data_IF_329873866193
#
_entry.id   IF_329873866193
#
_cell.length_a   1.000
_cell.length_b   1.000
_cell.length_c   1.000
_cell.angle_alpha   90.00
_cell.angle_beta   90.00
_cell.angle_gamma   90.00
#
_symmetry.space_group_name_H-M   'P 1'
#
loop_
_entity.id
_entity.type
_entity.pdbx_description
1 polymer ?
#
# COMPACT_ATOMS: atom_id res chain seq x y z
N UNK A 1 9.56 -34.70 11.75
CA UNK A 1 10.19 -33.81 11.68
C UNK A 1 8.82 -32.73 11.01
N UNK A 2 8.15 -31.74 11.80
CA UNK A 2 6.93 -31.31 11.25
C UNK A 2 7.78 -30.06 10.43
N UNK A 3 7.25 -29.80 9.36
CA UNK A 3 7.02 -28.35 8.44
C UNK A 3 6.43 -27.48 9.12
N UNK A 4 7.43 -26.74 9.91
CA UNK A 4 7.52 -25.20 10.02
C UNK A 4 7.04 -24.64 8.64
N UNK A 5 5.36 -24.55 8.33
CA UNK A 5 5.00 -23.73 7.37
C UNK A 5 5.15 -21.73 7.11
N UNK A 6 6.31 -21.81 7.25
CA UNK A 6 6.26 -19.96 7.15
C UNK A 6 4.96 -19.06 7.22
N UNK A 7 3.99 -19.54 5.76
CA UNK A 7 2.67 -18.73 5.76
C UNK A 7 1.75 -19.91 6.00
N UNK A 8 0.80 -19.75 6.38
CA UNK A 8 -0.49 -20.43 6.97
C UNK A 8 -1.10 -20.12 5.84
N UNK A 9 -2.24 -21.45 5.93
CA UNK A 9 -3.58 -20.84 4.85
C UNK A 9 -4.36 -19.64 5.05
N UNK A 10 -4.26 -18.90 6.18
CA UNK A 10 -5.29 -18.04 6.99
C UNK A 10 -3.81 -16.86 6.55
N UNK A 11 -2.55 -16.60 6.66
CA UNK A 11 -2.08 -15.88 5.97
C UNK A 11 -2.07 -15.49 4.02
N UNK A 12 -2.06 -16.89 3.44
CA UNK A 12 -2.16 -16.62 1.74
C UNK A 12 -3.40 -16.55 1.95
N UNK A 13 -4.82 -16.47 2.73
CA UNK A 13 -5.83 -16.03 2.64
C UNK A 13 -5.78 -14.36 2.58
N UNK A 14 -5.33 -13.54 3.69
CA UNK A 14 -5.38 -12.63 4.10
C UNK A 14 -4.77 -11.76 3.09
N UNK A 15 -3.49 -12.17 2.45
CA UNK A 15 -2.49 -11.54 1.00
C UNK A 15 -3.63 -11.42 0.17
N UNK A 16 -4.41 -12.28 -0.48
CA UNK A 16 -5.10 -12.55 -1.46
C UNK A 16 -6.53 -11.90 -1.51
N UNK A 17 -7.11 -11.79 0.10
CA UNK A 17 -7.95 -10.74 0.37
C UNK A 17 -7.48 -9.41 -0.08
N UNK A 18 -6.10 -9.10 0.73
CA UNK A 18 -5.91 -7.54 0.73
C UNK A 18 -5.53 -7.21 -0.83
N UNK A 19 -4.65 -8.10 -1.40
CA UNK A 19 -4.20 -8.04 -2.65
C UNK A 19 -5.83 -7.65 -3.77
N UNK A 20 -6.67 -8.37 -3.17
CA UNK A 20 -7.44 -8.10 -4.27
C UNK A 20 -8.63 -7.06 -4.08
N UNK A 21 -8.80 -6.49 -3.01
CA UNK A 21 -9.42 -5.21 -2.69
C UNK A 21 -8.57 -4.53 -2.76
N UNK A 22 -6.73 -4.33 -3.15
CA UNK A 22 -6.41 -3.20 -3.84
C UNK A 22 -6.72 -3.11 -5.03
N UNK A 23 -6.25 -4.55 -5.78
CA UNK A 23 -6.40 -4.52 -7.28
C UNK A 23 -7.72 -4.06 -7.79
N UNK A 24 -8.51 -4.28 -7.61
CA UNK A 24 -9.89 -4.08 -7.88
C UNK A 24 -10.47 -2.71 -7.83
N UNK A 25 -10.33 -2.72 -6.45
CA UNK A 25 -10.66 -0.60 -6.01
C UNK A 25 -9.96 -0.15 -7.04
N UNK A 26 -8.33 -0.52 -7.52
CA UNK A 26 -7.46 0.33 -7.82
C UNK A 26 -8.28 0.61 -9.94
N UNK A 27 -8.03 -0.40 -10.25
CA UNK A 27 -8.91 -0.64 -11.26
C UNK A 27 -10.20 0.27 -11.73
N UNK A 28 -11.32 0.12 -10.66
CA UNK A 28 -12.49 0.89 -10.93
C UNK A 28 -12.37 2.06 -10.94
N UNK A 29 -11.67 2.31 -9.45
CA UNK A 29 -12.45 4.20 -9.27
C UNK A 29 -10.89 5.03 -9.29
N UNK A 30 -9.46 4.27 -9.69
CA UNK A 30 -8.78 5.19 -9.48
C UNK A 30 -8.83 5.89 -11.47
N UNK A 31 -9.09 5.35 -11.83
CA UNK A 31 -9.45 5.69 -13.61
C UNK A 31 -9.91 7.36 -13.22
N UNK A 32 -10.91 6.90 -12.83
CA UNK A 32 -11.96 7.59 -13.03
C UNK A 32 -11.90 8.86 -12.45
N UNK A 33 -11.21 8.81 -10.69
CA UNK A 33 -10.45 9.88 -10.38
C UNK A 33 -9.32 10.74 -10.78
N UNK A 34 -8.91 9.82 -11.75
CA UNK A 34 -7.81 10.53 -12.44
C UNK A 34 -8.30 11.27 -13.81
N UNK A 35 -8.56 10.52 -14.34
CA UNK A 35 -9.63 11.64 -15.69
C UNK A 35 -10.38 12.67 -14.90
N UNK A 36 -10.74 12.56 -13.95
CA UNK A 36 -12.08 13.58 -13.56
C UNK A 36 -10.88 14.80 -12.90
N UNK A 37 -9.78 14.99 -12.49
CA UNK A 37 -8.98 15.70 -11.54
C UNK A 37 -7.14 15.83 -11.74
N UNK A 38 -7.03 14.71 -12.63
CA UNK A 38 -5.27 14.72 -13.57
C UNK A 38 -4.68 14.94 -12.25
N UNK A 39 -5.44 14.39 -10.76
CA UNK A 39 -4.32 13.93 -9.79
C UNK A 39 -4.69 12.27 -9.16
N UNK A 40 -3.11 12.06 -9.01
CA UNK A 40 -2.92 10.41 -9.05
C UNK A 40 -3.48 9.61 -7.54
N UNK A 41 -3.53 10.85 -6.52
CA UNK A 41 -3.25 10.59 -5.28
C UNK A 41 -4.48 9.33 -4.72
N UNK A 42 -5.31 9.03 -5.32
CA UNK A 42 -6.52 8.00 -4.74
C UNK A 42 -6.14 6.76 -4.82
N UNK A 43 -4.96 6.24 -5.84
CA UNK A 43 -4.62 5.19 -5.94
C UNK A 43 -3.48 4.69 -4.93
N UNK A 44 -3.35 5.62 -4.37
CA UNK A 44 -2.33 5.44 -2.97
C UNK A 44 -3.19 5.01 -1.64
N UNK A 45 -4.16 6.35 -1.41
CA UNK A 45 -5.19 5.81 -1.05
C UNK A 45 -5.76 5.09 -0.63
N UNK A 46 -6.21 4.22 -1.28
CA UNK A 46 -6.47 2.36 -1.28
C UNK A 46 -5.30 1.54 -1.10
N UNK A 47 -4.14 1.68 -1.64
CA UNK A 47 -3.22 0.57 -1.64
C UNK A 47 -2.61 0.96 -0.31
N UNK A 48 -2.21 2.25 0.12
CA UNK A 48 -1.91 2.35 1.85
C UNK A 48 -2.93 1.95 2.82
N UNK A 49 -4.23 2.48 2.49
CA UNK A 49 -5.07 1.85 3.70
C UNK A 49 -4.84 0.30 3.79
N UNK A 50 -4.85 -0.78 2.37
CA UNK A 50 -4.89 -1.95 2.25
C UNK A 50 -3.61 -2.51 2.98
N UNK A 51 -2.36 -1.54 2.83
CA UNK A 51 -1.05 -1.90 3.14
C UNK A 51 -1.26 -2.00 4.49
N UNK A 52 -1.27 -0.88 5.31
CA UNK A 52 -1.39 -1.15 6.57
C UNK A 52 -2.61 -1.87 7.19
N UNK A 53 -3.68 -2.36 7.14
CA UNK A 53 -4.36 -3.35 7.27
C UNK A 53 -3.93 -4.89 6.77
N UNK A 54 -3.04 -4.66 6.19
CA UNK A 54 -2.58 -6.20 6.05
C UNK A 54 -1.35 -6.52 6.42
N UNK A 55 -0.66 -5.41 6.98
CA UNK A 55 0.92 -5.19 7.92
C UNK A 55 -0.22 -5.63 9.36
N UNK A 56 -1.14 -5.11 9.29
CA UNK A 56 -1.39 -5.21 11.30
C UNK A 56 -2.13 -6.77 11.13
N UNK A 57 -2.72 -7.24 10.20
CA UNK A 57 -3.05 -8.60 10.06
C UNK A 57 -2.08 -9.92 10.00
N UNK A 58 -1.38 -9.72 9.03
CA UNK A 58 -0.73 -10.83 8.64
C UNK A 58 1.01 -10.73 9.49
N UNK A 59 1.53 -9.88 9.93
CA UNK A 59 2.74 -9.54 10.30
C UNK A 59 3.84 -10.40 10.16
N UNK A 60 4.34 -10.50 8.93
CA UNK A 60 5.20 -11.83 8.12
C UNK A 60 5.94 -10.50 6.92
N UNK A 61 7.11 -10.71 6.88
CA UNK A 61 7.84 -10.10 5.78
C UNK A 61 7.61 -11.30 4.61
N UNK A 62 7.58 -9.98 3.46
CA UNK A 62 6.99 -10.98 2.16
C UNK A 62 5.41 -10.34 1.85
N UNK A 63 4.98 -10.59 2.83
CA UNK A 63 3.03 -10.57 2.86
C UNK A 63 2.96 -9.48 2.16
N UNK A 64 3.30 -8.23 1.98
CA UNK A 64 2.97 -6.81 1.49
C UNK A 64 3.37 -6.86 0.48
N UNK A 65 4.75 -7.21 0.07
CA UNK A 65 4.78 -7.64 -1.20
C UNK A 65 4.38 -8.61 -2.06
N UNK A 66 3.49 -9.79 -1.30
CA UNK A 66 2.80 -10.67 -2.15
C UNK A 66 1.45 -9.95 -2.45
N UNK A 67 1.05 -8.94 -1.70
CA UNK A 67 -0.40 -8.13 -1.55
C UNK A 67 -0.14 -7.08 -3.36
N UNK A 68 1.12 -6.72 -3.08
CA UNK A 68 1.64 -5.46 -4.29
C UNK A 68 1.09 -6.10 -5.18
N UNK A 69 1.95 -7.51 -5.27
CA UNK A 69 2.03 -8.32 -6.74
C UNK A 69 0.81 -8.92 -7.13
N UNK A 70 0.00 -9.24 -6.35
CA UNK A 70 -1.56 -9.67 -6.38
C UNK A 70 -2.45 -8.78 -7.09
N UNK A 71 -1.92 -7.35 -6.62
CA UNK A 71 -2.76 -5.91 -6.94
C UNK A 71 -2.57 -5.87 -8.44
N UNK A 72 -0.75 -5.89 -8.82
CA UNK A 72 -0.53 -5.63 -9.94
C UNK A 72 -0.95 -6.67 -10.95
N UNK A 73 -0.82 -7.52 -10.83
CA UNK A 73 -1.51 -9.07 -11.95
C UNK A 73 -2.87 -8.69 -12.04
N UNK A 74 -3.57 -8.15 -10.92
CA UNK A 74 -5.04 -7.98 -11.26
C UNK A 74 -5.23 -6.58 -12.15
N UNK A 75 -4.25 -6.06 -11.98
CA UNK A 75 -4.54 -4.53 -12.14
C UNK A 75 -4.19 -4.83 -14.18
N UNK A 76 -3.20 -5.32 -14.50
CA UNK A 76 -2.43 -6.03 -16.00
C UNK A 76 -3.83 -6.86 -16.49
N UNK A 77 -3.92 -7.80 -15.86
CA UNK A 77 -5.42 -8.43 -16.66
C UNK A 77 -6.64 -7.84 -16.41
N UNK A 78 -6.61 -6.58 -15.94
CA UNK A 78 -7.91 -5.67 -16.02
C UNK A 78 -7.71 -4.82 -16.99
N UNK A 79 -6.79 -4.61 -17.66
CA UNK A 79 -6.44 -3.54 -18.78
C UNK A 79 -5.71 -2.73 -18.16
N UNK A 80 -5.18 -2.47 -16.77
CA UNK A 80 -4.61 -1.45 -15.78
C UNK A 80 -3.13 -1.17 -16.33
N UNK A 81 -2.23 0.57 -16.84
CA UNK A 81 -1.24 0.43 -17.16
C UNK A 81 -0.25 -0.28 -16.42
N UNK A 82 1.46 0.00 -17.13
CA UNK A 82 2.23 -0.22 -16.75
C UNK A 82 2.85 0.65 -15.44
N UNK A 83 2.54 2.08 -15.39
CA UNK A 83 2.89 2.68 -14.10
C UNK A 83 2.49 1.77 -12.92
N UNK A 84 1.23 0.44 -12.45
CA UNK A 84 1.22 0.35 -11.51
C UNK A 84 2.79 -0.56 -11.08
N UNK A 85 3.54 -0.63 -12.09
CA UNK A 85 4.80 -1.03 -11.28
C UNK A 85 5.71 -0.09 -10.67
N UNK A 86 4.83 1.16 -10.67
CA UNK A 86 5.70 2.27 -9.02
C UNK A 86 4.95 1.54 -7.81
N UNK A 87 3.47 1.06 -7.99
CA UNK A 87 2.99 0.79 -6.66
C UNK A 87 3.64 -0.97 -6.33
N UNK A 88 4.08 -1.61 -7.31
CA UNK A 88 4.46 -2.80 -6.59
C UNK A 88 5.75 -2.42 -5.67
N UNK A 89 6.72 -1.15 -6.74
CA UNK A 89 7.83 -1.02 -6.19
C UNK A 89 7.87 -0.47 -4.66
N UNK A 90 6.75 0.41 -4.32
CA UNK A 90 6.19 0.69 -3.17
C UNK A 90 5.90 -0.09 -1.86
N UNK A 91 5.35 -1.45 -2.25
CA UNK A 91 4.92 -2.51 -1.38
C UNK A 91 5.77 -2.72 -1.18
N UNK A 92 6.94 -3.13 -2.13
CA UNK A 92 8.09 -3.63 -1.54
C UNK A 92 9.12 -3.04 -0.66
N UNK A 93 9.21 -1.60 -0.96
CA UNK A 93 9.67 -0.78 0.02
C UNK A 93 9.01 -0.41 1.38
N UNK A 94 7.46 -0.60 1.51
CA UNK A 94 6.79 -0.72 2.67
C UNK A 94 7.37 -2.20 3.43
N UNK A 95 7.52 -3.29 2.59
CA UNK A 95 7.10 -4.85 3.39
C UNK A 95 8.69 -5.13 4.01
N UNK A 96 9.74 -4.20 3.20
CA UNK A 96 10.89 -4.25 3.71
C UNK A 96 10.93 -3.03 4.87
N UNK A 97 11.18 -1.88 4.93
CA UNK A 97 11.16 -0.96 5.81
C UNK A 97 10.03 -1.62 7.23
N UNK A 98 9.41 -1.96 7.53
CA UNK A 98 8.13 -2.08 8.54
C UNK A 98 9.15 -3.41 8.91
N UNK A 99 9.47 -4.32 8.36
CA UNK A 99 9.91 -5.69 8.89
C UNK A 99 11.48 -4.89 9.15
N UNK A 100 12.23 -4.08 8.83
CA UNK A 100 13.35 -3.66 9.67
C UNK A 100 13.16 -2.81 10.98
N UNK A 101 11.98 -2.09 10.78
CA UNK A 101 11.32 -1.45 11.86
C UNK A 101 10.99 -2.91 13.07
N UNK A 102 10.55 -4.10 12.88
CA UNK A 102 9.88 -5.07 13.62
C UNK A 102 8.56 -5.22 13.27
N UNK A 103 8.11 -5.19 12.28
CA UNK A 103 7.00 -5.17 11.94
C UNK A 103 5.37 -6.07 13.30
N UNK A 104 5.90 -6.83 14.10
CA UNK A 104 5.22 -7.27 15.46
C UNK A 104 5.26 -6.11 16.12
N UNK A 105 6.15 -6.04 16.41
CA UNK A 105 6.15 -4.83 17.50
C UNK A 105 5.51 -3.46 17.36
N UNK A 106 5.43 -2.81 16.19
CA UNK A 106 4.67 -1.37 16.08
C UNK A 106 3.21 -1.60 16.14
N UNK A 107 2.53 -2.70 16.15
CA UNK A 107 0.99 -2.36 16.68
C UNK A 107 1.12 -3.01 17.59
N UNK A 108 1.95 -2.86 18.95
CA UNK A 108 2.01 -2.97 20.68
C UNK A 108 1.76 -1.59 20.80
N UNK A 109 1.42 -0.24 20.40
CA UNK A 109 1.46 1.36 21.20
C UNK A 109 0.51 1.75 19.89
N UNK A 110 -0.66 2.31 20.18
CA UNK A 110 -1.57 3.03 19.22
C UNK A 110 -0.36 4.30 19.02
N UNK A 111 0.11 5.06 19.78
CA UNK A 111 1.40 6.04 19.24
C UNK A 111 2.48 5.44 17.88
N UNK A 112 3.10 4.22 18.44
CA UNK A 112 3.90 3.66 17.65
C UNK A 112 3.31 3.02 16.36
N UNK A 113 2.03 2.92 16.30
CA UNK A 113 1.06 2.50 14.96
C UNK A 113 0.79 3.45 14.28
N UNK A 114 0.88 4.61 15.00
CA UNK A 114 0.17 6.32 14.31
C UNK A 114 1.44 6.61 13.60
N UNK A 115 2.31 7.01 13.99
CA UNK A 115 3.91 7.11 13.42
C UNK A 115 4.43 6.90 12.37
N UNK A 116 4.69 5.05 13.02
CA UNK A 116 5.20 4.36 11.88
C UNK A 116 4.73 4.22 11.15
N UNK A 117 3.48 4.23 10.86
CA UNK A 117 2.69 3.98 9.47
C UNK A 117 2.30 4.33 8.72
N UNK A 118 2.33 6.08 9.48
CA UNK A 118 1.99 7.19 8.64
C UNK A 118 3.72 7.33 7.77
N UNK A 119 4.92 7.34 8.55
CA UNK A 119 6.13 7.73 7.73
C UNK A 119 6.26 6.71 6.37
N UNK A 120 5.82 5.38 6.88
CA UNK A 120 6.45 4.32 6.30
C UNK A 120 5.07 4.50 5.20
N UNK A 121 4.06 4.41 5.23
CA UNK A 121 2.94 5.16 3.52
C UNK A 121 3.54 6.52 3.00
N UNK A 122 3.60 7.18 3.71
CA UNK A 122 4.13 8.47 3.04
C UNK A 122 5.32 8.49 2.21
N UNK A 123 6.21 7.24 3.16
CA UNK A 123 7.79 7.35 2.37
C UNK A 123 7.67 6.26 0.75
N UNK A 124 6.85 5.35 1.30
CA UNK A 124 6.11 4.68 0.00
C UNK A 124 5.91 5.42 -1.08
N UNK A 125 4.63 5.90 -0.78
CA UNK A 125 4.02 6.85 -2.03
C UNK A 125 4.80 7.87 -2.45
N UNK A 126 5.84 8.54 -1.84
CA UNK A 126 6.56 9.02 -2.17
C UNK A 126 7.68 8.08 -3.55
N UNK A 127 8.22 6.70 -3.08
CA UNK A 127 8.69 6.06 -4.16
C UNK A 127 7.96 6.08 -5.13
N UNK A 128 6.70 5.68 -4.58
CA UNK A 128 6.09 5.35 -6.01
C UNK A 128 5.91 6.20 -7.25
N UNK A 129 5.46 7.70 -6.72
CA UNK A 129 5.22 8.50 -6.98
C UNK A 129 6.36 8.95 -8.09
N UNK A 130 7.79 9.22 -7.33
CA UNK A 130 8.94 9.10 -8.53
C UNK A 130 9.06 8.38 -9.36
N UNK A 131 9.01 6.94 -9.26
CA UNK A 131 9.27 5.56 -10.47
C UNK A 131 8.22 5.71 -11.27
N UNK A 132 6.91 7.02 -10.71
CA UNK A 132 5.71 6.98 -11.96
C UNK A 132 6.01 8.08 -12.53
N UNK A 133 6.16 8.92 -11.88
CA UNK A 133 6.73 10.29 -12.60
C UNK A 133 8.08 10.07 -13.40
N UNK A 134 8.78 9.30 -12.87
CA UNK A 134 10.14 10.01 -14.03
C UNK A 134 10.56 8.34 -14.99
N UNK A 135 9.31 7.29 -15.02
CA UNK A 135 9.35 6.45 -15.96
C UNK A 135 8.26 6.24 -16.82
N UNK A 136 7.31 6.64 -16.38
CA UNK A 136 5.87 6.23 -17.06
C UNK A 136 5.18 7.80 -17.34
N UNK A 137 5.40 8.58 -16.94
CA UNK A 137 4.71 10.19 -17.08
C UNK A 137 5.86 10.57 -18.12
N UNK A 138 7.26 10.49 -18.10
CA UNK A 138 8.19 11.14 -18.87
C UNK A 138 7.66 12.16 -20.20
N UNK A 139 7.51 13.01 -19.92
CA UNK A 139 7.61 14.29 -21.22
C UNK A 139 5.84 13.87 -21.72
N UNK A 140 5.36 13.94 -20.15
CA UNK A 140 3.55 14.00 -20.27
C UNK A 140 3.37 15.46 -19.55
N UNK A 141 2.42 16.29 -20.36
CA UNK A 141 2.05 17.49 -20.53
C UNK A 141 1.59 17.58 -18.75
N UNK A 142 0.90 16.81 -18.17
CA UNK A 142 0.54 16.90 -16.67
C UNK A 142 1.57 16.52 -15.64
N UNK A 143 2.41 16.13 -16.06
CA UNK A 143 4.03 15.96 -15.23
C UNK A 143 4.12 17.62 -14.66
N UNK A 144 4.52 17.88 -16.10
CA UNK A 144 5.16 19.73 -15.98
C UNK A 144 3.94 20.36 -15.34
N UNK A 145 2.77 20.46 -15.57
CA UNK A 145 1.79 21.05 -14.97
C UNK A 145 2.25 20.84 -13.10
N UNK A 146 2.53 19.57 -12.80
CA UNK A 146 2.62 19.63 -11.35
C UNK A 146 4.03 19.76 -10.79
N UNK A 147 4.65 20.69 -11.87
CA UNK A 147 5.64 20.89 -10.94
C UNK A 147 6.93 19.59 -11.55
N UNK A 148 7.02 18.68 -12.37
CA UNK A 148 7.98 17.65 -12.74
C UNK A 148 8.07 16.59 -11.84
N UNK A 149 8.90 15.62 -11.45
CA UNK A 149 8.70 14.42 -10.88
C UNK A 149 8.76 15.02 -9.24
N UNK A 150 9.23 15.65 -9.04
CA UNK A 150 9.28 16.04 -7.48
C UNK A 150 7.74 16.23 -7.29
N UNK A 151 7.09 17.53 -7.88
CA UNK A 151 5.92 17.91 -7.23
C UNK A 151 4.86 16.30 -7.63
N UNK A 152 4.81 15.55 -8.62
CA UNK A 152 4.25 14.29 -8.79
C UNK A 152 4.69 13.16 -7.67
N UNK A 153 5.41 13.21 -6.98
CA UNK A 153 5.76 12.42 -5.82
C UNK A 153 5.32 13.02 -4.62
N UNK A 154 5.07 14.29 -4.75
CA UNK A 154 4.32 14.78 -3.50
C UNK A 154 2.94 15.09 -3.40
N UNK A 155 2.00 14.86 -4.64
CA UNK A 155 0.86 14.33 -4.68
C UNK A 155 0.39 12.63 -4.35
N UNK A 156 1.32 11.87 -4.90
CA UNK A 156 1.76 10.76 -4.03
C UNK A 156 1.91 10.73 -2.65
N UNK A 157 2.66 11.09 -2.43
CA UNK A 157 2.87 11.61 -0.83
C UNK A 157 1.26 11.81 0.00
N UNK A 158 0.38 12.60 -0.68
CA UNK A 158 -0.72 13.14 -0.07
C UNK A 158 -1.50 11.95 -0.08
N UNK A 159 -1.73 10.84 -1.03
CA UNK A 159 -2.17 9.96 -1.06
C UNK A 159 -1.99 9.25 0.15
N UNK A 160 -0.60 8.31 0.51
CA UNK A 160 0.19 8.16 1.32
C UNK A 160 -0.56 8.84 2.38
N UNK A 161 -0.59 10.22 2.90
CA UNK A 161 -1.17 10.85 4.23
C UNK A 161 -2.52 10.09 4.28
N UNK A 162 -3.44 10.48 3.48
CA UNK A 162 -5.04 10.08 3.40
C UNK A 162 -5.08 8.75 3.94
N UNK A 163 -4.43 7.90 3.07
CA UNK A 163 -4.63 6.52 3.39
C UNK A 163 -3.99 5.43 4.15
N UNK A 164 -2.54 6.48 4.45
CA UNK A 164 -2.37 6.36 5.67
C UNK A 164 -3.52 6.52 7.35
N UNK A 165 -3.85 7.67 7.04
CA UNK A 165 -4.86 7.93 8.01
C UNK A 165 -6.29 7.06 8.26
N UNK A 166 -7.26 6.74 6.65
CA UNK A 166 -7.50 5.36 6.72
C UNK A 166 -7.21 4.67 7.37
N UNK A 167 -5.54 3.75 6.85
CA UNK A 167 -5.48 2.42 7.15
C UNK A 167 -5.54 2.52 8.69
N UNK A 168 -4.70 3.54 9.46
CA UNK A 168 -4.72 3.51 10.96
C UNK A 168 -5.99 3.55 11.68
N UNK A 169 -6.64 4.29 11.16
CA UNK A 169 -7.86 4.64 11.52
C UNK A 169 -8.89 3.55 11.94
N UNK A 170 -8.81 2.34 10.41
CA UNK A 170 -9.61 1.31 10.38
C UNK A 170 -9.43 0.32 11.25
N UNK A 171 -7.42 0.01 11.16
CA UNK A 171 -6.62 -1.09 12.29
C UNK A 171 -7.13 -0.19 13.76
N UNK A 172 -7.56 0.91 14.21
CA UNK A 172 -7.36 1.02 15.54
C UNK A 172 -9.08 0.92 16.13
N UNK A 173 -9.76 0.98 14.61
CA UNK A 173 -11.52 0.78 15.02
C UNK A 173 -11.44 -0.88 15.65
N UNK A 174 -10.69 -1.64 14.51
CA UNK A 174 -10.98 -3.53 14.54
C UNK A 174 -10.40 -3.83 16.11
N UNK A 175 -8.88 -3.07 16.41
CA UNK A 175 -8.89 -3.01 17.95
C UNK A 175 -9.54 -3.36 18.59
N UNK A 176 -10.24 -2.12 18.72
CA UNK A 176 -11.41 -1.50 19.60
C UNK A 176 -11.94 -2.12 19.92
N UNK A 177 -12.91 -3.27 18.79
CA UNK A 177 -13.67 -4.31 18.77
C UNK A 177 -13.47 -5.67 18.91
N UNK A 178 -12.14 -5.67 19.77
CA UNK A 178 -11.01 -6.53 20.10
C UNK A 178 -11.30 -7.48 18.92
N UNK A 179 -11.24 -7.58 17.62
CA UNK A 179 -10.86 -8.34 16.42
C UNK A 179 -8.95 -8.35 16.53
N UNK A 180 -9.10 -9.75 17.10
CA UNK A 180 -7.87 -10.25 17.17
C UNK A 180 -7.27 -10.56 16.19
N UNK A 181 -5.93 -10.66 15.44
CA UNK A 181 -4.70 -11.01 14.94
C UNK A 181 -3.68 -12.23 14.80
N UNK A 182 -4.45 -13.50 14.15
CA UNK A 182 -3.68 -14.68 14.42
C UNK A 182 -1.83 -14.93 14.65
N UNK A 183 -1.52 -13.65 14.06
CA UNK A 183 0.16 -13.20 14.61
C UNK A 183 0.15 -12.88 16.45
N UNK A 184 -0.71 -12.83 17.33
CA UNK A 184 -0.59 -13.15 18.34
C UNK A 184 -0.65 -14.18 19.33
N UNK A 185 -0.68 -15.17 18.76
CA UNK A 185 -1.13 -16.80 19.42
C UNK A 185 0.56 -17.29 19.10
#
# INVERSE_FOLDING_TARGET
>A
MEKMTYFSTRHLAAIAICGALWGVLNILFAPLFFRATGMPFLCDVIGFAVLILGAWWIRKFGALTFVGLIATIINFALGGGAQFLGFTAAAIFFDLVITIIGIARVFNKPANTAIIMMIVAISSAAVAGTIIGAIFMAGAPLLTQWGGVVGWAGLHMIGGVIGGIIGITLVSALKKRKITTYSQN
#
